data_IF_044986951428
#
_entry.id   IF_044986951428
#
_cell.length_a   1.000
_cell.length_b   1.000
_cell.length_c   1.000
_cell.angle_alpha   90.00
_cell.angle_beta   90.00
_cell.angle_gamma   90.00
#
_symmetry.space_group_name_H-M   'P 1'
#
loop_
_entity.id
_entity.type
_entity.pdbx_description
1 polymer ?
#
# COMPACT_ATOMS: atom_id res chain seq x y z
N UNK A 1 20.14 3.37 17.00
CA UNK A 1 19.84 4.46 16.91
C UNK A 1 18.30 5.05 17.30
N UNK A 2 17.46 4.78 18.48
CA UNK A 2 16.21 5.18 19.05
C UNK A 2 14.92 5.28 17.31
N UNK A 3 14.10 4.32 17.56
CA UNK A 3 12.99 4.67 16.44
C UNK A 3 11.81 5.34 17.55
N UNK A 4 11.52 6.41 17.24
CA UNK A 4 10.53 7.03 17.86
C UNK A 4 8.75 7.42 17.21
N UNK A 5 7.95 5.51 17.63
CA UNK A 5 6.68 5.99 17.35
C UNK A 5 5.96 6.77 17.96
N UNK A 6 5.90 8.27 17.82
CA UNK A 6 4.77 9.26 18.70
C UNK A 6 3.65 8.75 18.41
N UNK A 7 3.01 8.17 19.42
CA UNK A 7 1.34 8.34 19.14
C UNK A 7 0.71 9.66 19.15
N UNK A 8 -0.32 9.43 18.06
CA UNK A 8 -0.86 10.35 18.05
C UNK A 8 -1.99 11.01 19.81
N UNK A 9 -1.60 12.15 20.31
CA UNK A 9 -2.50 12.08 21.75
C UNK A 9 -3.63 12.89 21.63
N UNK A 10 -4.79 12.86 21.77
CA UNK A 10 -5.92 13.25 21.80
C UNK A 10 -5.97 14.33 23.11
N UNK A 11 -5.77 15.69 22.17
CA UNK A 11 -6.04 16.86 23.33
C UNK A 11 -7.58 17.63 23.21
N UNK A 12 -7.83 17.29 24.85
CA UNK A 12 -9.30 18.11 24.66
C UNK A 12 -8.96 19.75 25.45
N UNK A 13 -9.43 20.47 24.18
CA UNK A 13 -9.58 22.33 24.78
C UNK A 13 -10.87 22.37 24.31
N UNK A 14 -11.47 23.46 25.46
CA UNK A 14 -13.20 23.75 25.72
C UNK A 14 -13.15 24.35 23.51
N UNK A 15 -14.35 24.41 23.08
CA UNK A 15 -15.15 24.88 21.98
C UNK A 15 -14.95 24.01 21.03
N UNK A 16 -15.74 22.98 21.09
CA UNK A 16 -16.02 22.21 20.33
C UNK A 16 -15.65 22.35 18.36
N UNK A 17 -14.61 22.40 18.15
CA UNK A 17 -14.02 22.46 16.88
C UNK A 17 -12.87 21.33 16.82
N UNK A 18 -12.88 20.27 16.97
CA UNK A 18 -11.91 19.31 16.79
C UNK A 18 -11.12 19.74 15.68
N UNK A 19 -10.31 20.44 15.86
CA UNK A 19 -8.66 20.90 15.14
C UNK A 19 -7.38 20.12 15.18
N UNK A 20 -7.52 18.82 14.05
CA UNK A 20 -6.23 18.13 13.63
C UNK A 20 -5.56 19.40 13.71
N UNK A 21 -4.55 19.34 14.46
CA UNK A 21 -3.07 19.46 14.35
C UNK A 21 -1.91 18.68 13.69
N UNK A 22 -2.59 19.14 12.60
CA UNK A 22 -1.34 18.56 11.81
C UNK A 22 0.47 19.08 12.15
N UNK A 23 0.92 17.72 13.00
CA UNK A 23 2.46 17.96 12.98
C UNK A 23 3.02 18.39 11.74
N UNK A 24 3.50 19.68 11.42
CA UNK A 24 4.37 19.68 10.17
C UNK A 24 5.23 19.14 9.93
N UNK A 25 5.27 17.77 9.16
CA UNK A 25 6.00 16.84 8.66
C UNK A 25 7.34 17.74 7.83
N UNK A 26 7.67 17.19 8.15
CA UNK A 26 9.34 17.77 7.58
C UNK A 26 9.70 16.80 6.79
N UNK A 27 10.10 17.12 5.45
CA UNK A 27 9.32 16.81 4.43
C UNK A 27 9.51 15.04 3.93
N UNK A 28 8.68 14.42 3.33
CA UNK A 28 9.19 13.28 2.63
C UNK A 28 10.12 13.45 1.61
N UNK A 29 11.32 12.44 1.65
CA UNK A 29 12.08 11.94 1.10
C UNK A 29 11.98 10.92 0.38
N UNK A 30 11.86 10.81 -0.87
CA UNK A 30 11.23 9.33 -1.83
C UNK A 30 12.98 9.31 -2.07
N UNK A 31 13.52 7.94 -0.61
CA UNK A 31 14.27 7.32 -0.92
C UNK A 31 13.87 6.14 -2.75
N UNK A 32 15.03 6.06 -3.33
CA UNK A 32 14.96 4.88 -4.19
C UNK A 32 13.75 5.98 -5.36
N UNK A 33 12.70 6.99 -5.31
CA UNK A 33 12.00 6.80 -6.76
C UNK A 33 13.22 7.16 -8.17
N UNK A 34 12.39 6.29 -9.34
CA UNK A 34 13.63 6.27 -10.42
C UNK A 34 12.22 6.89 -11.38
N UNK A 35 12.71 7.20 -12.71
CA UNK A 35 11.55 7.68 -13.76
C UNK A 35 11.21 6.15 -14.66
N UNK A 36 9.83 6.07 -14.58
CA UNK A 36 9.10 5.62 -15.36
C UNK A 36 10.55 4.70 -16.50
N UNK A 37 10.89 5.73 -17.53
CA UNK A 37 11.48 5.43 -18.61
C UNK A 37 13.07 4.64 -18.31
N UNK A 38 13.28 4.83 -17.07
CA UNK A 38 14.65 4.15 -16.85
C UNK A 38 14.55 2.99 -15.86
N UNK A 39 13.11 3.01 -15.25
CA UNK A 39 12.70 1.26 -15.04
C UNK A 39 12.68 0.11 -16.22
N UNK A 40 11.79 0.92 -16.83
CA UNK A 40 11.40 0.32 -18.54
C UNK A 40 13.10 -0.01 -19.24
N UNK A 41 13.68 0.56 -19.67
CA UNK A 41 14.87 0.36 -19.85
C UNK A 41 16.07 -0.48 -19.12
N UNK A 42 15.91 -0.59 -17.99
CA UNK A 42 16.67 -1.74 -17.23
C UNK A 42 15.97 -3.01 -16.68
N UNK A 43 14.77 -2.96 -17.75
CA UNK A 43 14.82 -4.83 -17.97
C UNK A 43 15.71 -5.95 -18.30
N UNK A 44 15.76 -6.90 -18.00
CA UNK A 44 16.17 -7.84 -19.20
C UNK A 44 15.05 -8.56 -19.67
N UNK A 45 15.50 -8.14 -20.98
CA UNK A 45 14.75 -8.73 -22.59
C UNK A 45 15.28 -10.31 -22.60
N UNK A 46 15.74 -11.22 -21.95
CA UNK A 46 15.82 -12.55 -21.68
C UNK A 46 15.30 -13.38 -20.71
N UNK A 47 14.43 -12.05 -19.77
CA UNK A 47 14.21 -13.01 -18.89
C UNK A 47 13.25 -13.87 -18.71
N UNK A 48 13.28 -15.08 -17.90
CA UNK A 48 12.62 -16.29 -18.44
C UNK A 48 11.03 -15.96 -17.70
N UNK A 49 10.39 -15.66 -17.96
CA UNK A 49 8.90 -15.33 -17.43
C UNK A 49 8.06 -16.88 -16.78
N UNK A 50 8.35 -17.24 -15.67
CA UNK A 50 7.85 -18.49 -15.09
C UNK A 50 6.09 -18.45 -15.03
N UNK A 51 5.06 -19.70 -15.53
CA UNK A 51 3.69 -19.19 -15.42
C UNK A 51 3.32 -20.07 -13.83
N UNK A 52 2.31 -19.58 -13.61
CA UNK A 52 2.08 -20.39 -12.21
C UNK A 52 2.14 -21.51 -11.86
N UNK A 53 2.88 -22.15 -10.72
CA UNK A 53 2.49 -23.65 -10.94
C UNK A 53 0.91 -24.01 -10.55
N UNK A 54 0.07 -23.10 -9.81
CA UNK A 54 -1.10 -23.38 -9.22
C UNK A 54 -2.24 -22.45 -10.04
N UNK A 55 -3.47 -22.70 -10.51
CA UNK A 55 -4.45 -21.65 -10.78
C UNK A 55 -4.96 -20.97 -9.56
N UNK A 56 -4.51 -21.86 -8.25
CA UNK A 56 -5.12 -21.31 -6.85
C UNK A 56 -4.39 -20.61 -6.54
N UNK A 57 -3.47 -20.32 -7.55
CA UNK A 57 -2.09 -19.23 -6.71
C UNK A 57 -2.68 -17.69 -6.20
N UNK A 58 -2.67 -17.34 -4.96
CA UNK A 58 -2.57 -15.86 -5.06
C UNK A 58 -1.74 -15.34 -5.74
N UNK A 59 -2.47 -14.37 -6.49
CA UNK A 59 -1.82 -13.07 -7.98
C UNK A 59 -2.30 -11.75 -7.02
N UNK A 60 -3.33 -11.54 -6.17
CA UNK A 60 -3.29 -10.10 -5.23
C UNK A 60 -3.84 -9.89 -4.17
N UNK A 61 -3.60 -9.50 -3.42
CA UNK A 61 -4.00 -8.74 -2.16
C UNK A 61 -4.68 -7.59 -2.16
N UNK A 62 -6.70 -7.56 -2.44
CA UNK A 62 -7.05 -6.25 -2.80
C UNK A 62 -7.51 -5.89 -0.97
N UNK A 63 -7.10 -4.59 -0.73
CA UNK A 63 -8.05 -3.82 0.42
C UNK A 63 -8.93 -2.60 -0.45
N UNK A 64 -9.98 -3.04 0.05
CA UNK A 64 -10.60 -1.86 0.06
C UNK A 64 -11.27 -1.36 1.43
N UNK A 65 -11.65 0.01 1.23
CA UNK A 65 -12.00 0.70 2.57
C UNK A 65 -13.13 0.32 3.27
N UNK A 66 -14.14 -0.26 2.87
CA UNK A 66 -15.42 -0.83 3.27
C UNK A 66 -16.00 -0.19 3.86
N UNK A 67 -16.94 0.00 4.11
CA UNK A 67 -18.33 1.38 5.12
C UNK A 67 -18.01 0.92 5.91
N UNK A 68 -17.30 0.02 7.03
CA UNK A 68 -16.81 -0.58 8.20
C UNK A 68 -15.82 0.53 8.96
N UNK A 69 -15.09 0.74 8.15
CA UNK A 69 -13.94 2.00 7.92
C UNK A 69 -12.36 1.06 8.53
N UNK A 70 -12.50 -0.50 8.51
CA UNK A 70 -11.44 -1.22 8.57
C UNK A 70 -11.55 -2.04 7.51
N UNK A 71 -10.34 -1.98 7.13
CA UNK A 71 -10.20 -2.81 5.60
C UNK A 71 -10.15 -3.89 5.59
N UNK A 72 -10.98 -4.72 5.15
CA UNK A 72 -10.32 -6.15 4.55
C UNK A 72 -9.27 -6.52 3.38
N UNK A 73 -9.28 -7.47 3.26
CA UNK A 73 -8.05 -7.70 2.38
C UNK A 73 -8.91 -9.06 1.80
N UNK A 74 -9.24 -8.81 0.24
CA UNK A 74 -9.74 -9.89 -0.18
C UNK A 74 -8.55 -10.82 -1.11
N UNK A 75 -7.90 -12.03 -0.76
CA UNK A 75 -6.99 -12.85 -1.52
C UNK A 75 -7.74 -13.34 -2.60
N UNK A 76 -7.03 -12.81 -3.60
CA UNK A 76 -7.56 -13.37 -5.30
C UNK A 76 -6.15 -14.60 -6.02
N UNK A 77 -6.44 -15.52 -6.05
CA UNK A 77 -6.01 -16.28 -7.03
C UNK A 77 -5.82 -16.39 -8.31
N UNK A 78 -4.83 -16.86 -9.45
CA UNK A 78 -5.28 -16.65 -11.03
C UNK A 78 -6.39 -16.98 -11.47
N UNK A 79 -6.97 -18.10 -10.69
CA UNK A 79 -8.61 -18.93 -11.36
C UNK A 79 -9.17 -17.63 -11.17
N UNK A 80 -9.31 -17.52 -10.11
CA UNK A 80 -10.36 -15.92 -9.92
C UNK A 80 -10.39 -14.56 -10.62
N UNK A 81 -9.18 -14.43 -11.26
CA UNK A 81 -9.06 -13.31 -12.20
C UNK A 81 -9.08 -13.49 -13.41
N UNK A 82 -9.44 -14.57 -14.21
CA UNK A 82 -9.82 -15.54 -15.13
C UNK A 82 -11.13 -15.61 -15.44
N UNK A 83 -11.62 -16.03 -14.72
CA UNK A 83 -13.37 -16.71 -14.45
C UNK A 83 -13.87 -15.47 -13.96
N UNK A 84 -13.60 -14.51 -13.24
CA UNK A 84 -14.30 -13.56 -12.75
C UNK A 84 -15.23 -13.49 -11.32
N UNK A 85 -14.75 -14.70 -10.37
CA UNK A 85 -15.58 -14.57 -9.23
C UNK A 85 -14.73 -15.78 -8.87
#
# INVERSE_FOLDING_TARGET
>A
MQHATRYFRKSTRKNNKTQWRTPKLRHWQTQGARAHASVVRSGDPAHAWALPADEWDAIALNYTSGTTGRPKGVMLSHRNLVTGF
#
